data_IF_425977367933
#
_entry.id   IF_425977367933
#
_cell.length_a   1.000
_cell.length_b   1.000
_cell.length_c   1.000
_cell.angle_alpha   90.00
_cell.angle_beta   90.00
_cell.angle_gamma   90.00
#
_symmetry.space_group_name_H-M   'P 1'
#
loop_
_entity.id
_entity.type
_entity.pdbx_description
1 polymer ?
#
# COMPACT_ATOMS: atom_id res chain seq x y z
N UNK A 1 46.51 -53.22 33.83
CA UNK A 1 47.45 -52.34 33.44
C UNK A 1 46.00 -51.99 32.31
N UNK A 2 45.54 -50.97 32.11
CA UNK A 2 45.22 -50.85 30.71
C UNK A 2 45.24 -49.19 30.49
N UNK A 3 45.99 -48.92 29.19
CA UNK A 3 46.63 -47.55 28.85
C UNK A 3 45.62 -47.29 28.25
N UNK A 4 45.27 -45.64 28.62
CA UNK A 4 44.10 -44.96 28.24
C UNK A 4 45.12 -43.79 26.78
N UNK A 5 44.53 -43.28 26.10
CA UNK A 5 45.48 -42.71 24.93
C UNK A 5 44.29 -41.63 24.88
N UNK A 6 44.85 -40.56 25.10
CA UNK A 6 44.65 -38.77 25.04
C UNK A 6 44.15 -38.83 23.66
N UNK A 7 43.18 -38.39 22.87
CA UNK A 7 43.12 -37.62 21.70
C UNK A 7 43.23 -36.19 21.78
N UNK A 8 44.09 -35.58 21.02
CA UNK A 8 44.34 -34.08 21.01
C UNK A 8 43.12 -33.70 20.18
N UNK A 9 42.13 -32.88 20.47
CA UNK A 9 41.76 -32.29 20.11
C UNK A 9 42.26 -30.82 19.50
N UNK A 10 42.54 -30.99 18.15
CA UNK A 10 42.79 -29.47 16.98
C UNK A 10 41.78 -28.58 17.24
N UNK A 11 41.84 -27.55 17.62
CA UNK A 11 40.22 -26.55 17.77
C UNK A 11 40.61 -25.85 16.24
N UNK A 12 39.67 -25.99 15.58
CA UNK A 12 39.96 -24.90 14.29
C UNK A 12 39.40 -23.67 14.97
N UNK A 13 40.08 -22.21 15.28
CA UNK A 13 39.02 -21.44 15.27
C UNK A 13 38.60 -20.73 13.63
N UNK A 14 37.51 -20.90 13.11
CA UNK A 14 37.26 -20.36 12.15
C UNK A 14 37.14 -18.71 11.88
N UNK A 15 37.98 -17.77 11.29
CA UNK A 15 38.01 -16.51 11.59
C UNK A 15 36.56 -16.38 10.19
N UNK A 16 35.32 -15.90 11.19
CA UNK A 16 34.30 -16.03 10.14
C UNK A 16 34.02 -14.37 10.09
N UNK A 17 35.05 -13.35 10.58
CA UNK A 17 34.41 -12.14 11.19
C UNK A 17 33.97 -10.99 10.25
N UNK A 18 33.43 -11.54 9.31
CA UNK A 18 33.36 -10.20 8.05
C UNK A 18 31.88 -10.13 6.83
N UNK A 19 31.03 -10.96 7.17
CA UNK A 19 29.85 -11.13 6.75
C UNK A 19 28.25 -10.43 7.18
N UNK A 20 28.62 -10.47 8.37
CA UNK A 20 27.72 -9.20 8.78
C UNK A 20 27.51 -7.92 9.08
N UNK A 21 28.65 -7.16 8.15
CA UNK A 21 28.83 -5.80 8.03
C UNK A 21 28.33 -5.54 7.02
N UNK A 22 28.23 -6.40 5.44
CA UNK A 22 27.85 -5.92 4.36
C UNK A 22 26.28 -6.35 4.41
N UNK A 23 25.40 -6.79 5.40
CA UNK A 23 24.61 -6.87 5.39
C UNK A 23 23.11 -5.51 5.66
N UNK A 24 24.16 -4.94 6.11
CA UNK A 24 23.47 -3.71 7.18
C UNK A 24 23.12 -2.72 6.08
N UNK A 25 23.71 -2.48 4.81
CA UNK A 25 23.44 -1.62 3.48
C UNK A 25 22.86 -2.17 2.82
N UNK A 26 22.33 -3.36 2.79
CA UNK A 26 21.96 -3.89 1.35
C UNK A 26 20.39 -3.67 1.33
N UNK A 27 20.05 -3.33 0.25
CA UNK A 27 18.40 -3.22 -0.15
C UNK A 27 17.51 -4.43 0.66
N UNK A 28 16.64 -3.92 1.16
CA UNK A 28 15.44 -4.63 1.28
C UNK A 28 13.98 -5.23 0.66
N UNK A 29 14.20 -3.75 -0.04
CA UNK A 29 12.83 -3.78 -1.03
C UNK A 29 13.47 -4.23 -2.07
N UNK A 30 12.47 -5.10 -3.14
CA UNK A 30 12.25 -5.03 -4.54
C UNK A 30 11.34 -5.21 -5.15
N UNK A 31 11.18 -4.82 -6.53
CA UNK A 31 9.92 -4.32 -7.31
C UNK A 31 10.00 -6.10 -7.93
N UNK A 32 8.31 -7.05 -7.55
CA UNK A 32 8.02 -7.94 -7.77
C UNK A 32 7.70 -8.08 -9.57
N UNK A 33 8.32 -9.26 -10.82
CA UNK A 33 7.97 -9.22 -12.10
C UNK A 33 7.47 -10.49 -12.22
N UNK A 34 7.03 -10.56 -12.72
CA UNK A 34 5.98 -11.53 -13.66
C UNK A 34 5.71 -11.26 -14.82
N UNK A 35 6.03 -12.57 -15.80
CA UNK A 35 5.91 -12.61 -17.11
C UNK A 35 4.25 -12.67 -17.11
N UNK A 36 3.46 -12.43 -17.52
CA UNK A 36 1.78 -12.03 -17.40
C UNK A 36 1.48 -11.84 -18.65
N UNK A 37 0.77 -12.71 -19.92
CA UNK A 37 0.24 -12.64 -21.17
C UNK A 37 1.41 -12.12 -22.09
N UNK A 38 2.53 -12.42 -21.97
CA UNK A 38 3.62 -12.29 -22.44
C UNK A 38 4.51 -10.17 -22.31
N UNK A 39 3.89 -9.99 -21.06
CA UNK A 39 4.22 -8.32 -21.11
C UNK A 39 4.92 -8.48 -19.18
N UNK A 40 6.31 -8.20 -18.98
CA UNK A 40 6.21 -8.19 -17.31
C UNK A 40 5.81 -7.35 -16.94
N UNK A 41 4.91 -7.34 -16.03
CA UNK A 41 4.41 -6.28 -15.27
C UNK A 41 5.27 -6.29 -14.04
N UNK A 42 5.44 -4.81 -13.47
CA UNK A 42 6.06 -4.53 -12.38
C UNK A 42 5.40 -3.69 -11.57
N UNK A 43 4.72 -4.06 -10.43
CA UNK A 43 3.89 -3.08 -9.76
C UNK A 43 4.21 -3.22 -8.29
N UNK A 44 3.85 -1.77 -7.79
CA UNK A 44 4.34 -2.27 -6.43
C UNK A 44 5.90 -2.50 -5.85
N UNK A 45 6.12 -3.03 -4.49
CA UNK A 45 7.04 -3.53 -4.23
C UNK A 45 6.91 -4.73 -3.16
N UNK A 46 8.11 -5.57 -2.96
CA UNK A 46 8.34 -6.55 -1.89
C UNK A 46 9.54 -6.26 -0.92
N UNK A 47 8.98 -6.70 0.44
CA UNK A 47 10.46 -6.39 1.24
C UNK A 47 10.80 -8.00 2.12
N UNK A 48 11.82 -8.16 2.07
CA UNK A 48 12.40 -9.83 2.39
C UNK A 48 12.14 -9.81 4.38
N UNK A 49 11.77 -11.36 4.99
CA UNK A 49 11.79 -11.20 6.55
C UNK A 49 12.12 -12.55 6.61
N UNK A 50 12.34 -12.82 7.63
CA UNK A 50 12.86 -13.90 7.88
C UNK A 50 12.05 -14.90 8.04
N UNK A 51 11.68 -16.17 7.82
CA UNK A 51 10.83 -17.25 7.74
C UNK A 51 11.34 -19.01 8.02
N UNK A 52 10.22 -19.79 8.60
CA UNK A 52 10.62 -20.67 8.86
C UNK A 52 10.21 -21.94 7.43
N UNK A 53 11.27 -21.59 6.56
CA UNK A 53 11.32 -22.34 5.38
C UNK A 53 12.29 -22.92 5.10
N UNK A 54 12.68 -23.66 3.73
CA UNK A 54 14.04 -23.98 3.39
C UNK A 54 14.89 -22.75 2.90
N UNK A 55 14.33 -21.83 2.06
CA UNK A 55 14.88 -20.58 1.88
C UNK A 55 15.46 -19.74 3.11
N UNK A 56 14.59 -19.99 4.21
CA UNK A 56 15.05 -19.11 5.52
C UNK A 56 14.36 -17.94 5.82
N UNK A 57 13.65 -17.57 4.39
CA UNK A 57 13.16 -16.17 3.95
C UNK A 57 11.41 -16.69 3.38
N UNK A 58 11.33 -15.03 3.72
CA UNK A 58 10.09 -14.93 2.47
C UNK A 58 10.09 -13.53 2.01
N UNK A 59 9.09 -13.01 0.87
CA UNK A 59 9.41 -12.07 0.46
C UNK A 59 7.62 -11.83 1.02
N UNK A 60 6.98 -10.03 1.21
CA UNK A 60 6.50 -9.84 1.53
C UNK A 60 5.37 -8.87 0.81
N UNK A 61 4.28 -8.62 0.31
CA UNK A 61 4.47 -7.05 -0.66
C UNK A 61 2.22 -7.37 -0.28
N UNK A 62 1.54 -6.64 -0.53
CA UNK A 62 0.33 -6.27 -0.56
C UNK A 62 -0.58 -7.07 -2.34
N UNK A 63 -2.12 -7.52 -1.44
CA UNK A 63 -2.78 -8.28 -2.64
C UNK A 63 -3.00 -7.39 -3.71
N UNK A 64 -3.34 -6.32 -3.55
CA UNK A 64 -4.10 -5.35 -4.76
C UNK A 64 -2.82 -5.06 -5.54
N UNK A 65 -1.84 -5.01 -5.47
CA UNK A 65 -0.62 -4.89 -6.57
C UNK A 65 -0.50 -6.00 -7.47
N UNK A 66 -1.34 -6.87 -7.30
CA UNK A 66 -1.30 -8.33 -8.20
C UNK A 66 -2.72 -8.66 -8.63
N UNK A 67 -3.26 -9.10 -9.58
CA UNK A 67 -4.04 -9.83 -10.31
C UNK A 67 -3.45 -11.18 -9.89
N UNK A 68 -4.51 -11.64 -8.91
CA UNK A 68 -4.13 -12.88 -8.34
C UNK A 68 -4.60 -14.12 -9.61
N UNK A 69 -5.22 -14.04 -10.44
CA UNK A 69 -5.65 -14.80 -11.96
C UNK A 69 -4.84 -14.78 -12.71
N UNK A 70 -3.94 -13.43 -13.14
CA UNK A 70 -2.35 -13.64 -13.66
C UNK A 70 -1.45 -14.25 -12.96
N UNK A 71 -1.25 -14.11 -11.71
CA UNK A 71 -0.01 -14.94 -11.21
C UNK A 71 -0.16 -16.14 -11.10
N UNK A 72 -1.37 -16.87 -11.36
CA UNK A 72 -1.96 -18.02 -11.28
C UNK A 72 -1.56 -18.76 -13.02
N UNK A 73 -1.27 -18.05 -13.78
CA UNK A 73 -1.17 -18.42 -15.04
C UNK A 73 0.39 -18.44 -15.15
N UNK A 74 1.28 -17.20 -14.85
CA UNK A 74 2.03 -16.93 -14.94
C UNK A 74 2.79 -18.13 -14.11
N UNK A 75 2.63 -18.59 -13.09
CA UNK A 75 3.27 -19.72 -12.69
C UNK A 75 4.71 -19.56 -11.65
N UNK A 76 5.15 -18.55 -12.13
CA UNK A 76 6.28 -18.33 -11.19
C UNK A 76 6.20 -16.52 -11.07
N UNK A 77 7.48 -16.19 -10.80
CA UNK A 77 8.15 -14.53 -10.97
C UNK A 77 9.64 -14.65 -10.47
N UNK A 78 9.71 -12.95 -10.55
CA UNK A 78 11.28 -12.84 -9.67
C UNK A 78 11.07 -11.45 -9.11
N UNK A 79 11.91 -11.25 -8.10
CA UNK A 79 12.07 -9.80 -7.49
C UNK A 79 13.24 -9.52 -7.71
N UNK A 80 13.39 -7.81 -8.12
CA UNK A 80 14.23 -7.33 -8.80
C UNK A 80 14.68 -5.92 -8.20
N UNK A 81 15.54 -5.62 -8.13
CA UNK A 81 16.07 -4.50 -7.31
C UNK A 81 15.45 -3.53 -8.04
N UNK A 82 15.30 -2.09 -7.56
CA UNK A 82 14.80 -1.17 -8.45
C UNK A 82 15.66 -0.39 -9.38
N UNK A 83 16.53 -0.16 -9.18
CA UNK A 83 17.25 0.50 -10.67
C UNK A 83 18.40 -0.68 -11.04
N UNK A 84 19.35 -1.25 -10.05
CA UNK A 84 20.36 -2.25 -10.68
C UNK A 84 19.70 -2.97 -11.61
N UNK A 85 18.38 -3.34 -11.43
CA UNK A 85 17.69 -4.53 -12.07
C UNK A 85 18.17 -6.06 -11.54
N UNK A 86 18.72 -5.88 -10.64
CA UNK A 86 19.68 -7.22 -10.24
C UNK A 86 18.44 -8.18 -9.61
N UNK A 87 18.43 -9.68 -10.11
CA UNK A 87 17.13 -10.43 -9.56
C UNK A 87 17.84 -10.84 -8.35
N UNK A 88 17.17 -10.81 -7.36
CA UNK A 88 17.53 -11.03 -5.73
C UNK A 88 16.74 -11.96 -4.96
N UNK A 89 15.75 -12.64 -5.60
CA UNK A 89 14.62 -14.22 -5.57
C UNK A 89 14.21 -14.14 -7.05
N UNK A 90 13.70 -15.38 -6.33
CA UNK A 90 12.65 -15.92 -7.07
C UNK A 90 11.31 -16.74 -6.58
N UNK A 91 10.39 -16.78 -6.75
CA UNK A 91 9.32 -17.06 -6.29
C UNK A 91 8.20 -18.15 -7.28
N UNK A 92 7.67 -19.45 -6.90
CA UNK A 92 6.69 -20.35 -7.63
C UNK A 92 5.02 -20.57 -6.78
N UNK A 93 5.13 -20.11 -5.34
CA UNK A 93 3.93 -20.17 -4.58
C UNK A 93 4.00 -19.11 -3.22
N UNK A 94 2.76 -19.20 -3.01
CA UNK A 94 2.67 -18.71 -1.92
C UNK A 94 2.68 -19.25 -0.45
N UNK A 95 3.54 -19.01 0.61
CA UNK A 95 3.54 -19.51 1.92
C UNK A 95 2.02 -18.99 2.73
N UNK A 96 1.72 -18.48 2.62
CA UNK A 96 0.09 -18.33 3.18
C UNK A 96 -0.80 -18.08 1.91
N UNK A 97 -2.09 -18.59 2.26
CA UNK A 97 -3.44 -17.86 2.00
C UNK A 97 -3.06 -16.39 1.12
N UNK A 98 -3.18 -16.39 -0.18
CA UNK A 98 -3.04 -14.60 0.02
C UNK A 98 -4.41 -13.70 0.14
N UNK A 99 -4.02 -12.33 0.91
CA UNK A 99 -5.07 -11.95 1.57
C UNK A 99 -5.84 -11.06 0.48
N UNK A 100 -6.76 -10.44 0.75
CA UNK A 100 -7.86 -10.04 -0.26
C UNK A 100 -7.70 -8.89 -0.18
N UNK A 101 -7.53 -7.85 -1.89
CA UNK A 101 -7.27 -6.75 -2.19
C UNK A 101 -8.18 -5.79 -1.66
N UNK A 102 -7.23 -4.70 -0.56
CA UNK A 102 -8.17 -3.86 0.05
C UNK A 102 -9.59 -3.11 -1.02
N UNK A 103 -9.25 -3.28 -1.93
CA UNK A 103 -10.35 -2.49 -2.56
C UNK A 103 -11.53 -3.49 -3.49
N UNK A 104 -11.28 -4.83 -3.13
CA UNK A 104 -12.44 -5.77 -3.20
C UNK A 104 -13.59 -5.57 -1.89
N UNK A 105 -14.70 -5.94 -2.19
CA UNK A 105 -16.19 -5.63 -1.56
C UNK A 105 -15.61 -6.45 -0.14
N UNK A 106 -16.03 -5.58 0.89
CA UNK A 106 -15.73 -6.11 2.37
C UNK A 106 -14.62 -6.18 2.57
N UNK A 107 -13.24 -6.06 2.04
CA UNK A 107 -12.06 -6.46 2.56
C UNK A 107 -11.44 -5.00 3.22
N UNK A 108 -10.56 -5.23 3.84
CA UNK A 108 -9.56 -3.87 4.76
C UNK A 108 -8.12 -4.26 4.50
N UNK A 109 -7.88 -3.09 4.58
CA UNK A 109 -6.30 -2.86 4.75
C UNK A 109 -5.43 -3.85 5.85
N UNK A 110 -5.72 -4.44 6.58
CA UNK A 110 -5.65 -5.57 7.35
C UNK A 110 -5.53 -7.16 6.52
N UNK A 111 -6.57 -6.97 5.27
CA UNK A 111 -6.59 -8.46 4.39
C UNK A 111 -5.82 -8.47 3.52
N UNK A 112 -4.96 -6.79 3.03
CA UNK A 112 -4.37 -6.74 1.99
C UNK A 112 -2.90 -7.62 1.98
N UNK A 113 -2.26 -8.36 2.29
CA UNK A 113 -1.24 -8.71 2.24
C UNK A 113 -1.00 -9.85 1.30
N UNK A 114 0.54 -9.99 0.67
CA UNK A 114 0.96 -11.88 0.12
C UNK A 114 2.23 -11.77 0.68
N UNK A 115 2.20 -13.30 0.91
CA UNK A 115 3.08 -13.68 1.67
C UNK A 115 3.74 -14.55 0.50
N UNK A 116 4.79 -15.07 -0.04
CA UNK A 116 5.77 -15.55 -1.08
C UNK A 116 6.55 -16.42 -0.08
N UNK A 117 6.22 -17.76 -0.81
CA UNK A 117 7.47 -18.96 -0.61
C UNK A 117 8.78 -18.53 -1.72
N UNK A 118 9.64 -18.12 -1.43
CA UNK A 118 11.13 -18.49 -1.90
C UNK A 118 11.79 -19.51 -2.68
N UNK A 119 11.85 -19.57 -3.26
CA UNK A 119 12.78 -20.95 -4.24
C UNK A 119 14.05 -21.32 -3.38
N UNK A 120 14.67 -20.20 -3.02
CA UNK A 120 16.30 -20.04 -2.38
C UNK A 120 16.10 -19.39 -2.02
N UNK A 121 17.16 -18.66 -0.84
CA UNK A 121 17.49 -17.71 0.08
C UNK A 121 17.77 -16.84 -0.44
N UNK A 122 17.26 -15.71 -0.54
CA UNK A 122 17.69 -14.06 -1.41
C UNK A 122 19.19 -13.37 -1.18
N UNK A 123 19.49 -12.93 -2.41
CA UNK A 123 20.72 -12.52 -2.34
C UNK A 123 20.65 -10.94 -2.52
N UNK A 124 22.03 -10.00 -1.84
CA UNK A 124 22.17 -9.06 -2.05
C UNK A 124 20.95 -7.95 -1.39
N UNK A 125 20.07 -8.61 -0.60
CA UNK A 125 19.12 -7.88 0.31
C UNK A 125 18.89 -8.47 1.81
N UNK A 126 18.69 -7.44 2.49
CA UNK A 126 18.71 -7.29 4.06
C UNK A 126 17.56 -7.88 4.54
N UNK A 127 16.91 -9.13 5.52
CA UNK A 127 16.32 -9.43 5.65
C UNK A 127 15.36 -8.62 6.66
N UNK A 128 14.52 -8.41 6.97
CA UNK A 128 13.39 -7.29 7.82
C UNK A 128 13.22 -7.97 9.33
N UNK A 129 13.04 -7.12 10.40
CA UNK A 129 12.71 -8.12 11.50
C UNK A 129 10.88 -7.56 11.67
N UNK A 130 9.98 -8.29 12.10
CA UNK A 130 8.50 -7.97 12.09
C UNK A 130 8.13 -7.78 13.68
N UNK A 131 7.62 -6.50 13.97
CA UNK A 131 7.53 -5.81 15.45
C UNK A 131 6.59 -6.91 15.90
N UNK A 132 6.60 -7.07 17.34
CA UNK A 132 5.69 -7.67 18.08
C UNK A 132 5.11 -6.55 18.62
N UNK A 133 5.69 -5.15 19.33
CA UNK A 133 4.65 -4.85 20.16
C UNK A 133 4.02 -3.81 19.46
N UNK A 134 2.90 -3.46 20.33
CA UNK A 134 1.56 -2.40 20.11
C UNK A 134 2.71 -0.90 19.37
N UNK A 135 2.38 -0.80 18.08
CA UNK A 135 2.54 0.73 17.66
C UNK A 135 2.09 1.46 18.63
N UNK A 136 2.82 2.71 19.03
CA UNK A 136 2.36 4.19 19.78
C UNK A 136 1.75 5.25 18.91
N UNK A 137 0.96 5.73 19.31
CA UNK A 137 0.75 7.14 18.54
C UNK A 137 2.08 7.95 18.33
N UNK A 138 2.13 9.02 17.57
CA UNK A 138 3.56 9.54 17.62
C UNK A 138 4.82 9.36 17.49
N UNK A 139 4.99 8.14 17.49
CA UNK A 139 5.76 7.42 17.10
C UNK A 139 6.48 8.02 15.82
N UNK A 140 8.08 7.61 15.94
CA UNK A 140 8.67 8.23 14.37
C UNK A 140 8.59 6.40 13.85
N UNK A 141 8.44 7.02 12.35
CA UNK A 141 8.69 5.87 11.18
C UNK A 141 9.56 6.12 10.31
N UNK A 142 9.89 5.29 9.23
CA UNK A 142 11.14 5.09 8.26
C UNK A 142 9.83 4.15 7.08
N UNK A 143 9.55 4.37 5.93
CA UNK A 143 9.43 4.29 4.75
C UNK A 143 10.37 3.50 3.72
N UNK A 144 10.97 2.33 3.59
CA UNK A 144 11.69 1.95 3.03
C UNK A 144 10.75 1.98 1.44
N UNK A 145 10.79 2.47 0.36
CA UNK A 145 10.63 2.67 -0.77
C UNK A 145 11.87 2.66 -2.74
N UNK A 146 11.30 2.95 -3.50
CA UNK A 146 11.94 2.96 -4.36
C UNK A 146 11.45 4.44 -5.70
N UNK A 147 12.69 5.52 -5.60
CA UNK A 147 12.06 6.74 -5.64
C UNK A 147 12.31 6.28 -7.20
N UNK A 148 11.22 7.02 -8.11
CA UNK A 148 12.22 7.04 -9.89
C UNK A 148 12.90 7.78 -9.75
N UNK A 149 13.92 7.80 -10.58
CA UNK A 149 15.10 8.58 -11.10
C UNK A 149 16.69 8.64 -9.87
N UNK A 150 15.84 8.52 -8.72
CA UNK A 150 16.89 8.16 -7.20
C UNK A 150 18.51 7.51 -7.37
N UNK A 151 18.24 7.11 -8.64
CA UNK A 151 20.05 6.26 -8.46
C UNK A 151 20.32 5.39 -7.42
N UNK A 152 18.89 5.10 -6.89
CA UNK A 152 19.55 3.66 -5.68
C UNK A 152 18.33 2.69 -5.73
N UNK A 153 18.76 1.56 -4.77
CA UNK A 153 18.00 0.31 -5.27
C UNK A 153 16.86 0.43 -4.38
N UNK A 154 17.08 1.10 -3.25
CA UNK A 154 16.11 2.01 -1.90
C UNK A 154 16.55 3.31 -1.56
N UNK A 155 15.29 4.03 -1.33
CA UNK A 155 15.27 5.33 -0.84
C UNK A 155 14.04 5.25 0.70
N UNK A 156 13.98 6.26 1.62
CA UNK A 156 13.87 6.17 2.48
C UNK A 156 12.79 7.71 2.45
N UNK A 157 11.73 7.64 3.07
CA UNK A 157 10.60 8.53 3.65
C UNK A 157 10.36 8.64 4.93
N UNK A 158 10.05 9.48 5.63
CA UNK A 158 10.07 9.60 7.76
C UNK A 158 8.49 10.40 7.37
N UNK A 159 8.34 9.86 8.28
CA UNK A 159 7.00 10.35 8.89
C UNK A 159 6.89 10.10 10.79
N UNK A 160 5.69 10.63 10.91
CA UNK A 160 4.75 10.35 12.47
C UNK A 160 3.42 9.32 12.37
N UNK A 161 3.09 8.83 13.22
CA UNK A 161 2.30 7.55 13.66
C UNK A 161 0.80 8.50 14.16
N UNK A 162 0.25 8.94 13.51
CA UNK A 162 -1.01 9.98 13.50
C UNK A 162 -2.16 9.08 14.15
N UNK A 163 -2.58 8.31 14.07
CA UNK A 163 -3.66 7.21 14.36
C UNK A 163 -3.14 5.70 14.74
N UNK A 164 -4.25 4.89 15.29
CA UNK A 164 -3.59 3.62 16.19
C UNK A 164 -5.13 3.00 15.39
N UNK A 165 -4.95 1.88 15.05
CA UNK A 165 -6.32 0.83 15.52
C UNK A 165 -6.08 -0.70 14.66
N UNK A 166 -6.76 -1.64 15.19
CA UNK A 166 -6.40 -2.86 15.39
C UNK A 166 -6.56 -3.22 13.79
N UNK A 167 -6.77 -2.15 12.94
CA UNK A 167 -7.03 -2.79 11.36
C UNK A 167 -6.63 -2.13 10.59
N UNK A 168 -5.70 -0.81 10.98
CA UNK A 168 -4.82 0.22 10.49
C UNK A 168 -4.22 1.08 11.27
N UNK A 169 -2.94 1.76 10.53
CA UNK A 169 -2.40 2.84 11.12
C UNK A 169 -2.12 3.46 9.60
N UNK A 170 -2.54 4.82 10.36
CA UNK A 170 -1.99 6.31 10.11
C UNK A 170 -1.00 6.80 9.93
N UNK A 171 -0.10 7.04 9.04
CA UNK A 171 0.91 8.28 9.30
C UNK A 171 1.28 9.60 8.34
N UNK A 172 1.16 10.57 9.06
CA UNK A 172 1.69 11.82 8.62
C UNK A 172 3.32 11.80 8.01
N UNK A 173 3.41 12.11 6.76
CA UNK A 173 4.41 12.00 5.91
C UNK A 173 5.47 13.48 6.33
N UNK A 174 6.40 13.47 6.34
CA UNK A 174 7.12 14.91 7.13
C UNK A 174 7.09 15.80 5.61
N UNK A 175 7.11 15.22 4.46
CA UNK A 175 7.27 15.37 3.39
C UNK A 175 5.92 15.39 2.20
N UNK A 176 5.88 15.96 1.36
CA UNK A 176 4.84 15.39 0.14
C UNK A 176 5.72 14.44 -1.21
N UNK A 177 5.54 13.74 -1.44
CA UNK A 177 6.28 12.77 -2.26
C UNK A 177 5.47 11.87 -3.14
N UNK A 178 5.86 11.61 -4.36
CA UNK A 178 5.02 10.97 -5.61
C UNK A 178 5.38 8.89 -5.17
N UNK A 179 4.17 9.14 -4.42
CA UNK A 179 4.44 7.14 -3.93
C UNK A 179 3.72 6.38 -4.90
N UNK A 180 2.94 6.66 -6.20
CA UNK A 180 2.63 5.44 -7.01
C UNK A 180 4.52 4.57 -7.56
N UNK A 181 3.56 3.30 -7.18
CA UNK A 181 4.36 2.03 -7.40
C UNK A 181 5.06 1.65 -5.61
N UNK A 182 4.78 2.38 -5.09
CA UNK A 182 5.35 1.83 -3.41
C UNK A 182 4.44 1.42 -2.66
N UNK A 183 3.24 0.84 -2.93
CA UNK A 183 2.31 -0.11 -2.43
C UNK A 183 2.77 -1.32 -2.19
N UNK A 184 3.14 -1.49 -0.89
CA UNK A 184 4.11 -2.91 -0.39
C UNK A 184 5.22 -2.66 0.10
N UNK A 185 5.61 -1.42 0.53
CA UNK A 185 6.82 -0.60 1.11
C UNK A 185 6.50 -1.46 2.76
N UNK A 186 7.90 -1.48 3.49
CA UNK A 186 7.69 -2.08 4.51
C UNK A 186 7.45 -0.34 5.24
N UNK A 187 6.74 -0.44 6.11
CA UNK A 187 6.60 0.71 7.35
C UNK A 187 7.20 0.02 8.85
N UNK A 188 9.05 0.65 8.71
CA UNK A 188 9.21 0.60 10.24
C UNK A 188 9.69 1.43 10.96
N UNK A 189 9.09 0.89 12.42
CA UNK A 189 9.55 1.69 13.54
C UNK A 189 10.70 2.41 13.73
N UNK A 190 11.13 3.73 13.91
CA UNK A 190 12.42 4.27 14.05
C UNK A 190 13.09 3.98 14.73
N UNK A 191 12.52 3.06 16.03
CA UNK A 191 13.32 3.25 17.70
C UNK A 191 13.67 1.74 17.47
N UNK A 192 13.22 0.72 17.00
CA UNK A 192 13.62 -0.37 17.12
C UNK A 192 13.90 -1.13 15.71
N UNK A 193 14.22 -0.21 14.86
CA UNK A 193 14.31 -0.56 13.33
C UNK A 193 13.82 -2.22 12.66
N UNK A 194 12.37 -2.15 13.35
CA UNK A 194 11.03 -3.54 12.87
C UNK A 194 10.03 -3.00 12.19
N UNK A 195 9.88 -3.80 11.39
CA UNK A 195 8.43 -3.39 10.60
C UNK A 195 7.11 -3.50 11.27
N UNK A 196 6.96 -2.63 11.11
CA UNK A 196 5.42 -2.47 11.95
C UNK A 196 3.86 -2.47 11.20
N UNK A 197 4.42 -2.44 9.43
CA UNK A 197 3.51 -2.47 8.96
C UNK A 197 3.53 -2.44 7.31
N UNK A 198 3.13 -2.14 6.47
CA UNK A 198 2.69 -2.14 4.61
C UNK A 198 2.04 -1.23 3.98
N UNK A 199 3.03 -0.40 3.50
CA UNK A 199 1.68 0.97 2.39
C UNK A 199 1.24 0.22 2.29
N UNK A 200 -0.38 0.85 2.15
CA UNK A 200 -1.39 0.51 0.94
C UNK A 200 -1.75 1.67 0.44
N UNK A 201 -2.15 2.42 1.35
CA UNK A 201 -2.95 3.99 0.84
C UNK A 201 -2.24 4.86 1.19
N UNK A 202 -2.91 6.29 0.45
CA UNK A 202 -2.54 7.43 0.27
C UNK A 202 -2.96 8.64 0.13
N UNK A 203 -3.08 9.29 1.01
CA UNK A 203 -4.01 10.40 0.70
C UNK A 203 -3.15 11.96 0.85
N UNK A 204 -2.79 12.46 -0.54
CA UNK A 204 -2.42 14.02 -0.34
C UNK A 204 -2.84 15.05 0.45
N UNK A 205 -1.91 15.86 1.28
CA UNK A 205 -2.36 16.79 2.59
C UNK A 205 -1.49 18.06 2.08
N UNK A 206 -1.82 18.91 1.48
CA UNK A 206 -1.28 20.21 0.78
C UNK A 206 0.14 19.69 0.44
N UNK A 207 1.17 20.26 1.16
CA UNK A 207 2.68 19.90 1.21
C UNK A 207 3.12 18.38 1.37
N UNK A 208 1.95 18.09 2.48
CA UNK A 208 2.41 16.54 3.03
C UNK A 208 1.48 15.83 2.53
N UNK A 209 1.82 14.59 2.84
CA UNK A 209 0.42 13.13 2.52
C UNK A 209 0.53 12.89 4.04
N UNK A 210 -0.85 11.70 3.70
CA UNK A 210 -1.32 10.84 5.08
C UNK A 210 -0.84 9.69 4.10
N UNK A 211 -0.57 8.22 4.73
CA UNK A 211 -0.86 7.16 4.46
C UNK A 211 -0.99 6.24 5.51
N UNK A 212 -1.62 5.02 4.87
CA UNK A 212 -2.66 3.83 4.84
C UNK A 212 -1.67 2.84 5.24
N UNK A 213 -1.83 2.01 6.42
CA UNK A 213 -0.65 0.87 6.40
C UNK A 213 -1.65 -0.42 7.41
N UNK A 214 -1.56 -1.41 7.36
CA UNK A 214 -2.22 -2.34 8.18
C UNK A 214 -0.99 -2.97 8.96
N UNK A 215 -1.55 -3.03 10.23
CA UNK A 215 -0.62 -3.48 11.29
C UNK A 215 0.23 -4.90 10.36
N UNK A 216 1.57 -5.28 11.28
CA UNK A 216 2.07 -6.23 10.19
C UNK A 216 1.65 -7.64 10.88
N UNK A 217 0.90 -7.61 11.70
CA UNK A 217 0.62 -8.93 12.79
C UNK A 217 0.06 -9.78 11.94
N UNK A 218 -1.23 -9.53 11.18
CA UNK A 218 -1.19 -10.07 10.00
C UNK A 218 -0.47 -11.02 9.44
N UNK A 219 0.51 -10.41 9.22
CA UNK A 219 1.78 -10.95 8.22
C UNK A 219 2.50 -11.81 9.15
N UNK A 220 2.27 -11.73 10.48
CA UNK A 220 3.10 -12.39 11.62
C UNK A 220 2.48 -13.88 11.59
N UNK A 221 0.67 -13.43 11.80
CA UNK A 221 -0.23 -14.54 12.20
C UNK A 221 0.11 -15.16 10.77
N UNK A 222 0.46 -15.02 9.70
CA UNK A 222 0.31 -16.07 8.27
C UNK A 222 1.78 -16.86 8.49
N UNK A 223 3.19 -16.20 8.93
CA UNK A 223 4.49 -16.97 8.91
C UNK A 223 4.57 -18.03 10.15
N UNK A 224 3.75 -17.98 11.00
CA UNK A 224 3.27 -18.95 12.22
C UNK A 224 3.11 -20.28 11.66
N UNK A 225 1.84 -20.04 10.76
CA UNK A 225 1.35 -21.32 10.56
C UNK A 225 1.42 -20.95 9.11
N UNK A 226 2.52 -21.49 8.36
CA UNK A 226 2.82 -21.53 6.57
C UNK A 226 1.92 -22.77 5.95
N UNK A 227 2.05 -22.79 4.91
CA UNK A 227 1.18 -23.41 3.99
C UNK A 227 1.92 -24.58 3.93
N UNK A 228 1.80 -25.86 3.83
CA UNK A 228 2.41 -27.29 3.62
C UNK A 228 3.70 -27.58 4.34
N UNK A 229 3.65 -26.86 5.83
CA UNK A 229 4.42 -27.29 6.81
C UNK A 229 6.14 -26.09 6.03
N UNK A 230 5.74 -24.62 5.86
CA UNK A 230 6.79 -23.57 5.24
C UNK A 230 7.66 -23.89 4.17
N UNK A 231 6.56 -25.47 3.18
CA UNK A 231 7.05 -24.76 1.80
C UNK A 231 6.21 -23.97 0.56
N UNK A 232 5.13 -23.90 1.31
CA UNK A 232 3.98 -23.11 0.54
C UNK A 232 3.43 -23.90 -0.38
N UNK A 233 2.81 -23.39 -1.30
CA UNK A 233 1.86 -23.68 -2.09
C UNK A 233 1.94 -23.47 -3.48
N UNK A 234 1.95 -23.87 -5.12
CA UNK A 234 2.53 -23.25 -6.09
C UNK A 234 0.98 -21.85 -5.89
N UNK A 235 1.42 -20.98 -7.11
CA UNK A 235 0.74 -20.21 -7.39
C UNK A 235 -1.00 -20.74 -7.98
N UNK A 236 -0.71 -21.65 -8.90
CA UNK A 236 -2.02 -22.49 -9.75
C UNK A 236 -2.89 -23.43 -8.54
N UNK A 237 -2.52 -23.67 -7.15
CA UNK A 237 -3.41 -24.28 -6.47
C UNK A 237 -4.13 -23.51 -6.15
N UNK A 238 -4.31 -22.17 -6.60
CA UNK A 238 -5.16 -20.76 -5.70
C UNK A 238 -6.76 -20.44 -6.83
N UNK A 239 -6.46 -21.22 -8.27
CA UNK A 239 -7.04 -21.29 -9.37
C UNK A 239 -8.90 -20.88 -8.67
N UNK A 240 -8.97 -22.05 -8.19
CA UNK A 240 -10.21 -22.07 -7.18
C UNK A 240 -10.51 -20.24 -6.22
N UNK A 241 -9.97 -19.86 -5.93
CA UNK A 241 -10.36 -18.95 -5.07
C UNK A 241 -9.80 -18.01 -6.53
N UNK A 242 -9.58 -17.59 -7.58
CA UNK A 242 -9.83 -16.60 -8.84
C UNK A 242 -11.15 -17.15 -9.17
N UNK A 243 -11.96 -18.55 -9.30
CA UNK A 243 -12.65 -18.69 -10.33
C UNK A 243 -13.98 -17.99 -9.20
N UNK A 244 -13.92 -18.21 -8.20
CA UNK A 244 -15.25 -18.13 -6.42
C UNK A 244 -15.12 -16.34 -7.00
N UNK A 245 -14.31 -15.75 -7.17
CA UNK A 245 -13.86 -14.13 -7.20
C UNK A 245 -15.80 -13.86 -8.09
N UNK A 246 -16.34 -12.51 -7.94
CA UNK A 246 -17.31 -12.33 -8.97
C UNK A 246 -16.18 -11.52 -10.07
N UNK A 247 -17.09 -11.72 -11.16
CA UNK A 247 -15.98 -11.11 -12.29
C UNK A 247 -16.66 -10.04 -12.28
N UNK A 248 -16.05 -9.10 -12.12
CA UNK A 248 -16.89 -7.48 -12.02
C UNK A 248 -16.88 -7.40 -13.47
N UNK A 249 -17.72 -7.25 -14.51
CA UNK A 249 -18.66 -7.20 -15.76
C UNK A 249 -17.42 -5.72 -15.84
N UNK A 250 -16.16 -5.85 -16.32
CA UNK A 250 -15.41 -4.83 -17.08
C UNK A 250 -16.39 -3.78 -17.88
N UNK A 251 -16.64 -2.56 -16.83
CA UNK A 251 -17.30 -1.80 -17.57
C UNK A 251 -16.67 -1.06 -19.08
N UNK A 252 -17.36 -1.63 -19.87
CA UNK A 252 -16.52 -1.06 -21.17
C UNK A 252 -16.31 0.36 -21.23
N UNK A 253 -15.30 0.92 -20.92
CA UNK A 253 -14.84 2.10 -21.02
C UNK A 253 -14.47 2.41 -22.81
N UNK A 254 -15.48 2.38 -23.45
CA UNK A 254 -15.40 3.01 -25.03
C UNK A 254 -15.71 4.21 -25.14
N UNK A 255 -13.93 5.29 -24.72
CA UNK A 255 -14.38 6.59 -25.26
C UNK A 255 -12.62 6.26 -25.75
N UNK A 256 -12.57 6.40 -26.76
CA UNK A 256 -12.28 7.56 -27.57
C UNK A 256 -10.87 7.58 -27.95
N UNK A 257 -10.24 7.64 -28.85
CA UNK A 257 -9.14 7.75 -29.45
C UNK A 257 -9.51 9.06 -30.55
N UNK A 258 -9.56 10.23 -30.46
CA UNK A 258 -9.43 11.17 -31.39
C UNK A 258 -9.73 12.52 -30.82
N UNK A 259 -8.87 12.95 -30.30
CA UNK A 259 -8.52 14.71 -30.55
C UNK A 259 -7.33 14.93 -30.03
N UNK A 260 -6.13 15.05 -30.46
CA UNK A 260 -5.41 15.48 -30.28
C UNK A 260 -4.68 16.40 -31.66
N UNK A 261 -5.81 17.24 -31.87
CA UNK A 261 -5.12 18.37 -32.41
C UNK A 261 -6.11 19.98 -32.39
N UNK A 262 -4.70 20.73 -32.24
CA UNK A 262 -5.52 22.34 -31.73
C UNK A 262 -5.84 22.76 -30.91
N UNK A 263 -5.07 23.35 -29.81
CA UNK A 263 -5.14 24.38 -29.34
C UNK A 263 -4.03 25.21 -29.08
N UNK A 264 -2.89 25.99 -29.52
CA UNK A 264 -1.67 26.53 -29.44
C UNK A 264 -2.16 28.27 -29.25
N UNK A 265 -1.59 28.53 -28.55
CA UNK A 265 -1.52 30.43 -28.06
C UNK A 265 -2.87 31.18 -27.47
N UNK A 266 -2.49 31.47 -26.25
CA UNK A 266 -3.27 32.40 -25.42
C UNK A 266 -2.26 32.54 -24.03
N UNK A 267 -1.60 33.54 -24.47
CA UNK A 267 -0.77 34.49 -23.29
C UNK A 267 -1.46 34.76 -22.06
N UNK A 268 -1.63 34.73 -20.53
CA UNK A 268 -2.12 34.95 -19.29
C UNK A 268 -0.98 35.03 -18.40
N UNK A 269 -1.33 36.48 -17.72
CA UNK A 269 -0.29 37.25 -16.72
C UNK A 269 -0.47 36.31 -15.17
N UNK A 270 0.17 36.40 -14.10
CA UNK A 270 0.35 35.96 -13.74
C UNK A 270 -0.85 36.23 -12.74
N UNK A 271 -2.18 35.45 -12.12
CA UNK A 271 -3.00 35.64 -11.00
C UNK A 271 -2.17 35.64 -10.20
N UNK A 272 -2.18 36.59 -8.60
CA UNK A 272 -1.68 36.57 -7.49
C UNK A 272 -3.24 35.97 -6.73
N UNK A 273 -3.08 34.64 -6.72
CA UNK A 273 -3.93 33.72 -5.21
C UNK A 273 -3.35 34.77 -3.79
N UNK A 274 -4.68 35.17 -3.63
CA UNK A 274 -5.19 36.20 -2.11
C UNK A 274 -5.92 34.73 -1.60
N UNK A 275 -5.97 35.35 -0.36
CA UNK A 275 -6.36 33.66 0.71
C UNK A 275 -7.87 33.86 0.42
N UNK A 276 -8.38 32.44 0.32
CA UNK A 276 -9.54 32.04 -0.24
C UNK A 276 -10.47 32.53 0.76
N UNK A 277 -10.46 33.39 2.15
CA UNK A 277 -11.50 33.92 2.97
C UNK A 277 -10.95 35.05 3.49
N UNK A 278 -11.15 36.41 3.14
CA UNK A 278 -11.76 37.42 3.74
C UNK A 278 -12.64 37.37 4.67
N UNK A 279 -12.27 38.44 5.74
CA UNK A 279 -13.10 38.39 6.74
C UNK A 279 -14.38 38.92 7.09
N UNK A 280 -15.11 38.55 8.41
CA UNK A 280 -16.04 38.41 8.78
C UNK A 280 -16.82 40.16 8.34
N UNK A 281 -18.33 39.73 8.08
CA UNK A 281 -19.80 40.60 8.60
C UNK A 281 -20.14 39.93 8.58
N UNK A 282 -21.52 40.10 9.11
CA UNK A 282 -22.62 39.09 9.61
C UNK A 282 -23.76 38.86 8.40
N UNK A 283 -24.38 37.98 8.19
CA UNK A 283 -25.95 38.02 7.15
C UNK A 283 -25.70 36.59 6.60
N UNK A 284 -26.44 35.64 7.24
CA UNK A 284 -26.83 34.36 6.44
C UNK A 284 -26.44 33.12 7.53
N UNK A 285 -27.45 32.26 8.00
CA UNK A 285 -26.99 30.62 8.20
C UNK A 285 -25.96 30.65 7.28
N UNK A 286 -24.80 29.89 7.87
CA UNK A 286 -24.03 29.24 6.83
C UNK A 286 -23.96 27.65 7.28
N UNK A 287 -23.57 26.75 6.31
CA UNK A 287 -23.93 25.74 6.28
C UNK A 287 -22.59 25.08 6.00
N UNK A 288 -21.88 24.65 6.96
CA UNK A 288 -20.43 24.10 6.57
C UNK A 288 -21.04 22.09 6.59
N UNK A 289 -20.71 21.42 5.56
CA UNK A 289 -20.79 20.33 5.11
C UNK A 289 -19.19 19.67 5.68
N UNK A 290 -18.92 18.84 6.83
CA UNK A 290 -17.82 18.25 6.90
C UNK A 290 -18.10 16.58 6.64
N UNK A 291 -17.64 15.73 6.03
CA UNK A 291 -17.89 14.41 5.49
C UNK A 291 -16.87 13.60 6.35
N UNK A 292 -16.80 13.17 7.41
CA UNK A 292 -15.72 12.20 8.28
C UNK A 292 -16.56 11.16 7.51
N UNK A 293 -15.78 10.21 7.02
CA UNK A 293 -16.76 9.02 6.02
C UNK A 293 -16.55 7.56 6.97
N UNK A 294 -17.22 6.88 6.73
CA UNK A 294 -18.53 6.49 7.54
C UNK A 294 -17.98 5.67 8.95
N UNK A 295 -19.32 6.42 9.99
CA UNK A 295 -19.06 5.74 11.21
C UNK A 295 -19.25 4.76 11.39
N UNK A 296 -18.90 3.89 12.55
CA UNK A 296 -19.80 2.49 12.43
C UNK A 296 -20.85 2.34 12.53
N UNK A 297 -21.96 1.66 11.59
CA UNK A 297 -23.45 1.72 11.66
C UNK A 297 -23.86 2.29 10.05
N UNK A 298 -23.23 3.13 9.60
CA UNK A 298 -23.51 3.52 8.72
C UNK A 298 -23.98 2.34 7.34
N UNK A 299 -25.21 2.99 6.21
CA UNK A 299 -25.67 1.54 5.60
C UNK A 299 -25.11 2.49 4.15
N UNK A 300 -24.01 1.68 3.22
CA UNK A 300 -23.75 2.10 1.92
C UNK A 300 -24.78 1.34 1.08
N UNK A 301 -25.67 2.02 0.57
CA UNK A 301 -26.73 1.04 -0.24
C UNK A 301 -26.00 1.36 -2.11
N UNK A 302 -25.90 -0.17 -2.41
CA UNK A 302 -25.74 0.21 -3.96
C UNK A 302 -26.78 0.53 -4.68
N UNK A 303 -26.76 1.52 -5.67
CA UNK A 303 -27.80 2.40 -6.15
C UNK A 303 -27.08 2.57 -7.88
N UNK A 304 -27.99 1.83 -8.85
CA UNK A 304 -27.70 1.34 -9.85
C UNK A 304 -27.27 3.40 -11.01
N UNK A 305 -27.45 4.04 -10.05
CA UNK A 305 -26.87 5.71 -10.95
C UNK A 305 -26.30 6.38 -9.93
N UNK A 306 -25.46 6.18 -8.77
CA UNK A 306 -24.62 6.23 -7.75
C UNK A 306 -24.91 5.93 -6.30
N UNK A 307 -23.85 6.61 -5.37
CA UNK A 307 -23.79 6.27 -3.96
C UNK A 307 -24.10 7.29 -2.90
N UNK A 308 -25.14 6.98 -2.64
CA UNK A 308 -26.38 7.87 -1.63
C UNK A 308 -25.61 7.94 0.15
N UNK A 309 -24.80 8.82 0.06
CA UNK A 309 -24.25 8.95 1.65
C UNK A 309 -25.27 10.05 2.54
N UNK A 310 -26.55 9.23 3.54
CA UNK A 310 -26.96 9.97 3.91
C UNK A 310 -26.76 10.23 5.42
N UNK A 311 -26.47 11.68 6.28
CA UNK A 311 -26.20 12.05 7.23
C UNK A 311 -26.92 13.10 7.76
N UNK A 312 -26.36 13.07 9.24
CA UNK A 312 -27.54 14.47 10.16
C UNK A 312 -26.31 15.73 10.01
N UNK A 313 -26.24 17.06 9.41
CA UNK A 313 -25.61 17.64 9.82
C UNK A 313 -26.18 18.80 11.08
N UNK A 314 -25.42 19.32 11.61
CA UNK A 314 -25.63 20.31 12.97
C UNK A 314 -24.90 22.07 12.50
N UNK A 315 -26.05 22.76 12.54
CA UNK A 315 -25.28 24.41 11.96
C UNK A 315 -24.67 24.15 13.59
N UNK A 316 -23.31 25.08 13.42
CA UNK A 316 -22.31 25.05 14.18
C UNK A 316 -22.53 26.53 14.77
N UNK A 317 -23.30 27.68 13.95
CA UNK A 317 -23.05 28.90 13.90
C UNK A 317 -24.75 29.74 13.78
N UNK A 318 -25.33 30.42 14.56
CA UNK A 318 -26.47 31.06 14.04
C UNK A 318 -27.71 30.19 15.20
N UNK A 319 -28.69 30.00 15.23
CA UNK A 319 -29.57 29.18 16.09
C UNK A 319 -29.73 28.04 14.95
N UNK A 320 -29.66 26.80 16.35
CA UNK A 320 -29.60 25.65 16.05
C UNK A 320 -31.05 25.39 15.18
N UNK A 321 -30.27 24.42 14.13
CA UNK A 321 -30.73 24.12 13.10
C UNK A 321 -30.92 22.76 12.21
N UNK A 322 -31.00 21.96 12.29
CA UNK A 322 -31.17 20.63 12.16
C UNK A 322 -31.58 20.03 10.58
N UNK A 323 -30.73 19.47 9.91
CA UNK A 323 -30.93 18.95 8.54
C UNK A 323 -30.67 17.55 8.11
N UNK A 324 -31.13 16.95 7.26
CA UNK A 324 -30.69 16.15 6.61
C UNK A 324 -30.02 16.25 5.45
N UNK A 325 -29.19 15.49 5.35
CA UNK A 325 -27.99 15.95 4.20
C UNK A 325 -27.79 14.56 3.65
N UNK A 326 -28.17 14.57 2.20
CA UNK A 326 -28.06 13.34 1.19
C UNK A 326 -27.33 13.76 0.06
N UNK A 327 -26.12 13.48 -0.05
CA UNK A 327 -24.94 13.30 -0.86
C UNK A 327 -24.94 12.29 -1.31
N UNK A 328 -25.14 12.83 -3.28
CA UNK A 328 -25.20 11.70 -4.02
C UNK A 328 -23.74 11.89 -5.12
N UNK A 329 -22.99 10.69 -5.16
CA UNK A 329 -21.61 10.72 -5.60
C UNK A 329 -22.59 10.04 -6.93
N UNK A 330 -22.48 11.19 -7.81
CA UNK A 330 -23.03 10.59 -9.72
C UNK A 330 -21.69 9.88 -9.99
N UNK A 331 -21.60 7.90 -10.22
CA UNK A 331 -20.91 8.02 -11.12
C UNK A 331 -21.26 7.73 -12.78
N UNK A 332 -22.07 7.99 -12.86
CA UNK A 332 -22.71 7.86 -14.08
C UNK A 332 -21.86 8.47 -15.52
N UNK A 333 -21.16 9.64 -15.32
CA UNK A 333 -20.74 10.13 -16.26
C UNK A 333 -21.45 11.10 -16.77
N UNK A 334 -22.65 11.12 -16.37
CA UNK A 334 -23.72 12.06 -16.48
C UNK A 334 -23.72 13.75 -16.61
N UNK A 335 -23.15 14.13 -15.19
CA UNK A 335 -22.46 15.25 -14.98
C UNK A 335 -20.81 15.77 -15.60
N UNK A 336 -20.78 15.25 -16.67
CA UNK A 336 -19.36 16.02 -17.71
C UNK A 336 -19.86 17.10 -18.42
N UNK A 337 -21.29 17.51 -18.65
CA UNK A 337 -21.52 18.76 -19.08
C UNK A 337 -22.22 19.31 -17.73
N UNK A 338 -21.24 20.69 -18.10
CA UNK A 338 -21.34 21.24 -16.79
C UNK A 338 -22.56 22.00 -16.51
N UNK A 339 -23.55 21.58 -15.16
CA UNK A 339 -24.78 21.91 -14.82
C UNK A 339 -25.35 22.96 -15.40
N UNK A 340 -25.09 23.88 -15.77
CA UNK A 340 -25.24 25.27 -16.18
C UNK A 340 -25.58 26.35 -14.77
N UNK A 341 -25.60 25.79 -13.82
CA UNK A 341 -25.80 26.46 -12.34
C UNK A 341 -24.45 27.06 -11.92
N UNK A 342 -24.29 28.72 -11.93
CA UNK A 342 -23.22 29.51 -11.00
C UNK A 342 -23.53 28.87 -9.33
N UNK A 343 -22.52 27.90 -9.11
CA UNK A 343 -22.64 27.14 -7.80
C UNK A 343 -21.82 28.03 -6.52
N UNK A 344 -21.15 28.72 -7.11
CA UNK A 344 -20.02 29.74 -6.09
C UNK A 344 -20.66 31.10 -6.19
N UNK A 345 -22.04 31.91 -6.54
CA UNK A 345 -22.25 32.91 -6.87
C UNK A 345 -21.50 34.18 -7.46
N UNK A 346 -20.57 34.02 -8.40
CA UNK A 346 -19.47 34.62 -8.97
C UNK A 346 -20.05 35.13 -10.58
N UNK A 347 -21.04 34.93 -10.87
CA UNK A 347 -22.09 35.65 -12.24
C UNK A 347 -21.23 34.37 -13.63
N UNK A 348 -20.76 33.21 -12.86
CA UNK A 348 -19.96 32.51 -14.00
C UNK A 348 -20.10 31.49 -14.07
N UNK A 349 -20.81 30.83 -15.06
CA UNK A 349 -21.82 29.12 -15.02
C UNK A 349 -20.73 28.27 -16.23
#
# INVERSE_FOLDING_TARGET
MFRWKIFGLLGVLALGGSSAALAADAPSVARPSFPIDGNVRTEGLVFFVPANTRAGAAAVGTAHTFDIAKLVRAGGGQFILGTTKTIVATSRGFLAPPGRPFNAPGATLFDDYVVYALDAAPKGVRLLELDSEPVAPEARVRILGVLTGAGRDQTELFGRVAEVSPSRIEIDLDVGDDLRGWGGAPVLSQDTGRVIGILQAYWPRGTTARVGVPPISAVRAALISPLENGVGRPFNAFEKLVAAAPVEKAAKSSGSASEEAALRSGGHAPVEHGPLIPGAEGGSTRVHVEIDVPSNGSVVGDAPCGLYVAGRALALQGEMRQFDVMSVIDTSHSTIDPTGADINGNGII
#
